data_IF_557282304424
#
_entry.id   IF_557282304424
#
_cell.length_a   1.000
_cell.length_b   1.000
_cell.length_c   1.000
_cell.angle_alpha   90.00
_cell.angle_beta   90.00
_cell.angle_gamma   90.00
#
_symmetry.space_group_name_H-M   'P 1'
#
loop_
_entity.id
_entity.type
_entity.pdbx_description
1 polymer ?
#
# COMPACT_ATOMS: atom_id res chain seq x y z
N UNK A 1 30.47 -11.50 -6.03
CA UNK A 1 31.60 -11.86 -6.50
C UNK A 1 31.99 -13.43 -6.86
N UNK A 2 32.59 -13.94 -8.24
CA UNK A 2 32.57 -15.04 -8.20
C UNK A 2 33.91 -15.64 -7.36
N UNK A 3 34.18 -16.56 -6.59
CA UNK A 3 35.46 -16.97 -6.09
C UNK A 3 36.28 -16.91 -7.26
N UNK A 4 36.29 -17.44 -8.54
CA UNK A 4 37.02 -17.91 -9.67
C UNK A 4 37.42 -16.82 -10.21
N UNK A 5 37.22 -15.51 -10.02
CA UNK A 5 37.49 -14.05 -11.04
C UNK A 5 38.62 -13.94 -9.73
N UNK A 6 38.58 -14.08 -8.28
CA UNK A 6 39.80 -13.79 -7.92
C UNK A 6 40.74 -14.60 -7.64
N UNK A 7 40.49 -15.69 -8.03
CA UNK A 7 41.78 -17.29 -8.51
C UNK A 7 42.37 -16.75 -9.87
N UNK A 8 41.77 -16.29 -10.99
CA UNK A 8 42.00 -15.54 -12.36
C UNK A 8 42.89 -14.51 -12.18
N UNK A 9 42.53 -13.44 -11.22
CA UNK A 9 43.18 -11.99 -10.87
C UNK A 9 44.51 -12.53 -10.16
N UNK A 10 44.42 -13.44 -9.36
CA UNK A 10 45.85 -14.04 -8.59
C UNK A 10 46.72 -14.95 -9.33
N UNK A 11 46.09 -15.69 -10.26
CA UNK A 11 46.92 -16.60 -11.60
C UNK A 11 47.64 -15.18 -12.91
N UNK A 12 46.98 -14.22 -13.45
CA UNK A 12 46.94 -13.18 -13.72
C UNK A 12 48.29 -12.25 -12.91
N UNK A 13 48.86 -12.41 -11.45
CA UNK A 13 49.07 -11.56 -10.75
C UNK A 13 50.58 -12.03 -10.87
N UNK A 14 50.74 -13.87 -10.90
CA UNK A 14 51.51 -14.37 -10.54
C UNK A 14 52.33 -14.44 -11.79
N UNK A 15 51.54 -14.82 -13.20
CA UNK A 15 52.13 -14.63 -14.67
C UNK A 15 53.13 -13.60 -14.58
N UNK A 16 52.57 -12.20 -14.33
CA UNK A 16 52.98 -10.87 -14.26
C UNK A 16 54.69 -11.20 -13.42
N UNK A 17 54.75 -11.52 -12.19
CA UNK A 17 55.50 -11.99 -11.66
C UNK A 17 56.87 -12.94 -11.94
N UNK A 18 55.91 -14.24 -12.50
CA UNK A 18 57.23 -14.68 -13.52
C UNK A 18 57.96 -13.96 -14.46
N UNK A 19 57.66 -12.93 -15.21
CA UNK A 19 57.52 -12.38 -16.37
C UNK A 19 57.29 -13.14 -17.90
N UNK A 20 56.36 -14.11 -17.44
CA UNK A 20 55.89 -14.78 -18.54
C UNK A 20 54.51 -13.64 -19.54
N UNK A 21 55.21 -12.68 -20.36
CA UNK A 21 54.08 -11.72 -20.46
C UNK A 21 53.18 -12.12 -22.23
N UNK A 22 53.32 -13.39 -22.43
CA UNK A 22 52.66 -13.84 -22.94
C UNK A 22 51.12 -14.45 -22.62
N UNK A 23 51.10 -14.98 -21.16
CA UNK A 23 50.28 -15.51 -19.97
C UNK A 23 49.37 -14.92 -19.46
N UNK A 24 50.10 -13.64 -19.11
CA UNK A 24 49.27 -12.80 -18.14
C UNK A 24 48.89 -12.11 -19.21
N UNK A 25 48.84 -11.31 -20.45
CA UNK A 25 48.30 -10.81 -21.38
C UNK A 25 47.40 -11.47 -22.18
N UNK A 26 46.84 -12.98 -21.96
CA UNK A 26 46.32 -13.73 -22.40
C UNK A 26 45.06 -13.66 -21.28
N UNK A 27 45.33 -13.92 -20.12
CA UNK A 27 44.49 -14.43 -18.77
C UNK A 27 44.01 -12.86 -18.66
N UNK A 28 44.56 -11.78 -18.82
CA UNK A 28 43.94 -10.32 -18.70
C UNK A 28 43.26 -10.05 -19.97
N UNK A 29 42.90 -10.49 -21.35
CA UNK A 29 42.79 -10.27 -21.88
C UNK A 29 41.14 -11.01 -21.97
N UNK A 30 40.77 -12.19 -21.74
CA UNK A 30 40.02 -13.06 -21.05
C UNK A 30 39.51 -12.66 -20.00
N UNK A 31 40.21 -11.72 -18.79
CA UNK A 31 39.38 -11.27 -17.49
C UNK A 31 38.31 -10.33 -18.30
N UNK A 32 39.19 -9.12 -19.09
CA UNK A 32 38.47 -7.55 -19.72
C UNK A 32 37.45 -8.21 -20.53
N UNK A 33 37.63 -9.28 -21.55
CA UNK A 33 36.20 -9.78 -22.42
C UNK A 33 34.75 -10.32 -21.64
N UNK A 34 35.41 -11.07 -20.45
CA UNK A 34 34.22 -11.52 -19.79
C UNK A 34 33.86 -10.42 -18.60
N UNK A 35 34.47 -9.59 -18.59
CA UNK A 35 33.85 -8.17 -18.28
C UNK A 35 33.41 -7.31 -18.85
N UNK A 36 33.26 -7.14 -20.06
CA UNK A 36 33.30 -6.73 -20.94
C UNK A 36 31.86 -7.21 -21.69
N UNK A 37 31.52 -8.40 -21.49
CA UNK A 37 30.29 -9.29 -21.64
C UNK A 37 29.38 -9.61 -20.82
N UNK A 38 29.98 -9.68 -19.06
CA UNK A 38 29.15 -9.65 -18.40
C UNK A 38 28.46 -7.98 -18.29
N UNK A 39 29.06 -7.28 -18.10
CA UNK A 39 28.78 -5.74 -18.05
C UNK A 39 27.40 -5.26 -19.20
N UNK A 40 27.86 -6.08 -20.32
CA UNK A 40 26.80 -5.74 -21.54
C UNK A 40 25.56 -6.50 -21.19
N UNK A 41 25.88 -7.77 -21.16
CA UNK A 41 24.39 -8.69 -20.76
C UNK A 41 23.74 -8.73 -19.43
N UNK A 42 24.33 -7.79 -18.35
CA UNK A 42 23.76 -7.66 -17.55
C UNK A 42 22.87 -6.06 -17.75
N UNK A 43 23.91 -4.93 -18.50
CA UNK A 43 23.05 -3.89 -18.71
C UNK A 43 21.67 -3.89 -19.61
N UNK A 44 21.61 -5.26 -20.40
CA UNK A 44 20.50 -5.24 -21.35
C UNK A 44 19.41 -5.78 -20.36
N UNK A 45 19.38 -6.53 -19.44
CA UNK A 45 18.47 -6.94 -18.58
C UNK A 45 17.68 -5.79 -17.68
N UNK A 46 18.75 -4.79 -16.98
CA UNK A 46 18.30 -3.83 -16.11
C UNK A 46 17.55 -2.94 -17.10
N UNK A 47 17.92 -2.56 -18.04
CA UNK A 47 17.02 -1.94 -18.37
C UNK A 47 15.58 -1.41 -18.63
N UNK A 48 15.02 -2.81 -18.75
CA UNK A 48 13.16 -3.20 -18.57
C UNK A 48 13.05 -2.83 -17.07
N UNK A 49 13.72 -3.24 -15.99
CA UNK A 49 13.22 -2.89 -14.67
C UNK A 49 13.72 -1.57 -14.26
N UNK A 50 14.01 -0.66 -14.83
CA UNK A 50 14.81 1.11 -14.64
C UNK A 50 13.32 1.77 -15.74
N UNK A 51 13.36 1.19 -16.63
CA UNK A 51 11.73 1.89 -17.37
C UNK A 51 10.40 1.93 -16.79
N UNK A 52 10.27 0.94 -16.16
CA UNK A 52 9.40 0.72 -14.90
C UNK A 52 9.21 1.31 -13.52
N UNK A 53 11.15 2.27 -12.59
CA UNK A 53 11.05 2.61 -11.81
C UNK A 53 10.48 4.40 -11.97
N UNK A 54 10.72 4.64 -13.75
CA UNK A 54 10.21 6.38 -13.68
C UNK A 54 9.05 6.43 -13.91
N UNK A 55 8.01 6.15 -13.55
CA UNK A 55 6.67 5.71 -13.76
C UNK A 55 6.13 6.09 -12.20
N UNK A 56 6.61 6.32 -11.69
CA UNK A 56 6.38 6.70 -9.95
C UNK A 56 7.01 8.23 -9.74
N UNK A 57 6.88 9.62 -9.90
CA UNK A 57 7.12 10.40 -9.01
C UNK A 57 5.73 10.86 -8.52
N UNK A 58 5.91 11.68 -7.13
CA UNK A 58 4.81 12.30 -6.35
C UNK A 58 5.02 13.51 -6.54
N UNK A 59 3.79 14.79 -7.02
CA UNK A 59 4.31 16.26 -6.75
C UNK A 59 3.26 16.65 -5.80
N UNK A 60 3.95 17.66 -5.50
CA UNK A 60 3.57 18.83 -4.40
C UNK A 60 3.15 20.13 -4.64
N UNK A 61 2.60 20.75 -3.87
CA UNK A 61 2.09 22.33 -3.68
C UNK A 61 3.33 22.57 -2.53
N UNK A 62 4.60 23.91 -2.90
CA UNK A 62 4.71 24.67 -2.20
C UNK A 62 4.74 25.82 -2.25
N UNK A 63 4.40 27.18 -1.14
CA UNK A 63 4.45 28.20 -1.19
C UNK A 63 6.27 28.89 -0.70
N UNK A 64 6.75 29.34 -1.94
CA UNK A 64 8.00 29.97 -2.22
C UNK A 64 8.10 31.28 -2.66
N UNK A 65 8.45 32.31 -2.11
CA UNK A 65 8.89 33.64 -2.41
C UNK A 65 7.31 34.42 -2.61
N UNK A 66 6.17 33.72 -2.09
CA UNK A 66 5.29 34.25 -2.07
C UNK A 66 4.23 33.75 -2.89
N UNK A 67 4.98 32.86 -3.89
CA UNK A 67 3.99 32.38 -4.98
C UNK A 67 3.69 31.42 -4.81
N UNK A 68 2.58 30.33 -5.43
CA UNK A 68 2.70 28.68 -5.31
C UNK A 68 3.57 28.23 -6.78
N UNK A 69 3.79 27.10 -6.36
CA UNK A 69 4.20 26.57 -7.14
C UNK A 69 4.43 24.78 -6.87
N UNK A 70 4.26 24.10 -8.40
CA UNK A 70 4.22 22.26 -7.96
C UNK A 70 5.39 22.01 -8.38
N UNK A 71 5.71 21.44 -7.08
CA UNK A 71 7.01 20.36 -7.35
C UNK A 71 7.33 18.83 -7.20
N UNK A 72 8.13 18.27 -7.46
CA UNK A 72 8.71 17.36 -7.26
C UNK A 72 8.73 17.18 -5.28
N UNK A 73 8.61 16.06 -4.99
CA UNK A 73 8.39 16.26 -3.53
C UNK A 73 9.76 15.26 -3.03
N UNK A 74 10.60 15.21 -3.86
CA UNK A 74 12.33 14.89 -3.71
C UNK A 74 12.86 16.34 -3.70
N UNK A 75 12.26 17.49 -3.97
CA UNK A 75 12.67 18.77 -4.21
C UNK A 75 12.72 19.80 -2.99
N UNK A 76 12.05 18.96 -2.29
CA UNK A 76 11.66 19.55 -0.84
C UNK A 76 12.53 19.43 0.40
N UNK A 77 12.31 21.03 1.19
CA UNK A 77 13.69 21.02 2.09
C UNK A 77 12.92 21.33 3.10
N UNK A 78 13.46 21.07 4.38
CA UNK A 78 13.21 21.45 5.60
C UNK A 78 12.89 23.52 6.02
N UNK A 79 11.93 23.95 6.19
CA UNK A 79 11.64 25.52 5.95
C UNK A 79 10.64 25.69 4.97
N UNK A 80 10.59 24.47 4.32
CA UNK A 80 9.43 24.88 2.78
C UNK A 80 7.96 24.67 3.56
N UNK A 81 6.78 25.82 2.46
CA UNK A 81 5.72 25.78 3.27
C UNK A 81 4.91 25.12 2.38
N UNK A 82 4.48 23.53 2.35
CA UNK A 82 3.77 22.75 1.65
C UNK A 82 2.11 23.33 1.72
N UNK A 83 1.29 23.40 0.71
CA UNK A 83 0.35 23.37 0.72
C UNK A 83 -0.57 21.96 0.65
N UNK A 84 -1.76 21.73 1.30
CA UNK A 84 -2.35 20.61 0.86
C UNK A 84 -3.87 20.59 1.06
N UNK A 85 -4.24 19.94 0.13
CA UNK A 85 -5.44 19.58 0.48
C UNK A 85 -6.20 18.28 0.43
N UNK A 86 -7.81 18.30 0.86
CA UNK A 86 -8.27 16.64 0.16
C UNK A 86 -7.90 16.10 -0.52
N UNK A 87 -6.94 14.68 -0.33
CA UNK A 87 -6.92 14.39 -1.28
C UNK A 87 -5.32 13.86 -1.70
N UNK A 88 -5.02 15.16 -1.00
CA UNK A 88 -3.29 14.96 -1.09
C UNK A 88 -2.44 13.97 -0.08
N UNK A 89 -1.16 13.63 -0.30
CA UNK A 89 -0.75 12.73 0.59
C UNK A 89 0.55 13.65 0.76
N UNK A 90 0.96 13.55 2.14
CA UNK A 90 1.81 14.49 2.93
C UNK A 90 2.81 14.32 2.37
N UNK A 91 3.84 15.44 2.04
CA UNK A 91 4.84 14.86 0.99
C UNK A 91 6.31 14.23 2.43
N UNK A 92 6.58 15.48 3.11
CA UNK A 92 7.14 15.45 4.58
C UNK A 92 6.11 15.69 6.00
N UNK A 93 7.26 15.67 6.71
CA UNK A 93 7.12 15.75 8.23
C UNK A 93 6.62 17.17 8.24
N UNK A 94 5.69 17.76 8.48
CA UNK A 94 4.91 19.08 8.16
C UNK A 94 4.73 19.63 10.29
N UNK A 95 5.06 20.54 10.38
CA UNK A 95 4.51 21.44 11.76
C UNK A 95 3.32 22.48 11.00
N UNK A 96 1.97 22.05 11.17
CA UNK A 96 0.82 23.02 11.03
C UNK A 96 1.24 24.36 11.24
N UNK A 97 1.18 24.82 10.84
CA UNK A 97 0.44 26.58 10.99
C UNK A 97 -0.75 27.27 10.27
N UNK A 98 -1.53 26.29 9.76
CA UNK A 98 -3.13 26.76 9.52
C UNK A 98 -3.65 25.40 9.26
N UNK A 99 -4.80 24.72 9.89
CA UNK A 99 -5.52 24.03 9.62
C UNK A 99 -7.53 24.49 9.58
N UNK A 100 -7.81 24.22 8.27
CA UNK A 100 -9.18 24.05 8.74
C UNK A 100 -10.16 23.06 8.07
N UNK A 101 -10.70 22.67 9.43
CA UNK A 101 -11.25 20.97 9.07
C UNK A 101 -10.92 20.08 8.73
N UNK A 102 -9.25 19.97 9.37
CA UNK A 102 -8.51 19.08 8.63
C UNK A 102 -8.47 17.74 9.48
N UNK A 103 -8.88 16.73 8.48
CA UNK A 103 -8.60 15.08 9.10
C UNK A 103 -7.71 14.73 8.35
N UNK A 104 -6.75 13.90 8.43
CA UNK A 104 -6.01 12.77 8.30
C UNK A 104 -6.10 11.58 8.71
N UNK A 105 -5.70 10.73 7.80
CA UNK A 105 -5.70 8.98 7.99
C UNK A 105 -3.93 8.84 8.05
N UNK A 106 -3.72 8.31 9.35
CA UNK A 106 -2.54 8.37 9.98
C UNK A 106 -2.66 6.49 10.36
N UNK A 107 -3.44 5.76 9.59
CA UNK A 107 -3.51 4.30 9.55
C UNK A 107 -1.91 3.37 9.07
N UNK A 108 -1.36 4.44 8.26
CA UNK A 108 -0.30 4.20 7.28
C UNK A 108 1.08 4.31 9.19
N UNK A 109 1.17 4.71 10.03
CA UNK A 109 1.81 5.18 11.00
C UNK A 109 1.65 4.30 12.48
N UNK A 110 0.20 4.64 12.38
CA UNK A 110 -0.60 4.25 13.69
C UNK A 110 -1.05 2.90 13.13
N UNK A 111 -1.70 1.96 12.35
CA UNK A 111 -2.46 1.21 12.26
C UNK A 111 -3.83 1.52 12.43
N UNK A 112 -4.11 2.63 12.67
CA UNK A 112 -5.94 2.67 13.45
C UNK A 112 -6.37 3.46 12.18
N UNK A 113 -7.58 2.79 11.98
CA UNK A 113 -8.36 3.71 10.35
C UNK A 113 -9.27 4.86 10.59
N UNK A 114 -9.59 5.34 12.08
CA UNK A 114 -10.24 6.79 12.06
C UNK A 114 -9.19 7.79 11.59
N UNK A 115 -9.67 8.40 11.18
CA UNK A 115 -9.65 10.06 10.78
C UNK A 115 -9.12 10.73 12.14
N UNK A 116 -7.69 10.95 12.18
CA UNK A 116 -7.25 11.88 12.89
C UNK A 116 -7.47 13.47 12.89
N UNK A 117 -8.32 14.29 13.73
CA UNK A 117 -8.71 15.63 13.98
C UNK A 117 -7.47 16.28 14.08
N UNK A 118 -6.63 17.05 13.13
CA UNK A 118 -5.44 17.37 13.29
C UNK A 118 -6.23 19.73 13.37
N UNK A 119 -5.29 20.12 14.64
CA UNK A 119 -5.11 21.65 14.64
C UNK A 119 -4.12 21.89 14.96
N UNK A 120 -3.83 22.90 14.26
CA UNK A 120 -2.18 23.66 14.25
C UNK A 120 -1.82 24.51 15.64
N UNK A 121 -2.90 25.10 15.87
CA UNK A 121 -2.63 26.09 17.00
C UNK A 121 -2.68 25.13 18.56
N UNK A 122 -3.12 23.73 18.28
CA UNK A 122 -2.85 23.41 19.42
C UNK A 122 -1.39 23.29 20.18
N UNK A 123 -0.98 23.37 21.66
CA UNK A 123 -0.07 23.77 22.70
C UNK A 123 0.24 22.18 23.42
N UNK A 124 1.31 21.26 22.67
CA UNK A 124 1.47 19.96 23.16
C UNK A 124 2.51 19.73 24.26
N UNK A 125 2.87 19.12 25.03
CA UNK A 125 4.07 19.08 25.78
C UNK A 125 5.06 17.98 25.15
N UNK A 126 6.62 18.34 25.08
CA UNK A 126 7.43 17.92 24.11
C UNK A 126 7.26 16.39 24.32
N UNK A 127 6.54 15.78 25.28
CA UNK A 127 6.73 13.79 25.38
C UNK A 127 5.58 13.27 24.52
N UNK A 128 5.07 13.89 24.26
CA UNK A 128 3.34 13.46 23.71
C UNK A 128 3.71 12.31 22.82
N UNK A 129 3.26 10.96 22.28
CA UNK A 129 3.72 9.73 21.62
C UNK A 129 3.25 10.64 20.08
N UNK A 130 3.84 10.07 19.74
CA UNK A 130 3.38 10.00 18.00
C UNK A 130 2.10 10.38 17.45
N UNK A 131 1.34 9.20 17.79
CA UNK A 131 0.06 9.17 16.53
C UNK A 131 -0.89 10.69 17.44
N UNK A 132 -0.94 11.30 18.57
CA UNK A 132 -1.16 12.13 19.93
C UNK A 132 -0.74 13.55 19.61
N UNK A 133 0.16 13.64 18.45
CA UNK A 133 1.09 14.98 17.70
C UNK A 133 -0.31 15.49 16.57
N UNK A 134 -1.76 16.53 17.26
CA UNK A 134 -2.54 16.36 16.57
C UNK A 134 -1.82 17.78 15.84
N UNK A 135 -0.99 18.80 15.94
CA UNK A 135 -0.38 19.59 15.65
C UNK A 135 0.40 19.57 14.50
N UNK A 136 0.69 18.06 14.14
CA UNK A 136 2.05 17.75 12.93
C UNK A 136 0.98 16.92 12.02
N UNK A 137 1.44 16.73 10.94
CA UNK A 137 0.92 16.01 9.61
C UNK A 137 2.73 15.27 9.60
N UNK A 138 2.41 13.59 8.90
CA UNK A 138 3.96 12.93 9.07
C UNK A 138 3.59 12.14 7.25
N UNK A 139 4.88 12.38 7.26
CA UNK A 139 5.07 11.49 5.65
C UNK A 139 4.36 10.16 5.31
N UNK A 140 3.49 10.42 4.14
CA UNK A 140 2.92 9.47 3.44
C UNK A 140 1.30 9.18 4.02
N UNK A 141 1.24 10.04 5.25
CA UNK A 141 -0.30 10.25 5.64
C UNK A 141 -1.30 10.46 4.25
N UNK A 142 -2.44 10.49 4.21
CA UNK A 142 -3.41 10.97 3.28
C UNK A 142 -4.46 12.57 3.86
N UNK A 143 -4.59 13.32 2.95
CA UNK A 143 -5.27 14.19 4.03
C UNK A 143 -7.41 13.81 3.34
N UNK A 144 -7.51 13.47 4.59
CA UNK A 144 -8.84 12.80 4.02
C UNK A 144 -9.86 13.80 3.47
N UNK A 145 -9.89 15.24 5.11
CA UNK A 145 -10.74 16.12 4.69
C UNK A 145 -9.81 17.70 5.07
N UNK A 146 -10.18 18.50 4.58
CA UNK A 146 -10.07 20.24 5.04
C UNK A 146 -8.81 20.31 4.52
N UNK A 147 -7.94 21.56 4.47
CA UNK A 147 -7.29 22.48 4.45
C UNK A 147 -5.73 22.71 5.01
N UNK A 148 -4.65 22.18 4.63
CA UNK A 148 -3.34 22.62 5.50
C UNK A 148 -2.24 23.34 5.25
N UNK A 149 -1.55 24.45 5.65
CA UNK A 149 -0.45 24.45 5.25
C UNK A 149 0.46 24.42 6.45
N UNK A 150 1.45 23.59 5.88
CA UNK A 150 2.45 23.33 7.11
C UNK A 150 3.96 23.34 6.38
N UNK A 151 4.78 24.25 7.76
CA UNK A 151 5.95 23.92 7.18
C UNK A 151 7.04 22.88 7.63
N UNK A 152 8.00 22.30 6.54
CA UNK A 152 8.32 21.29 6.70
C UNK A 152 9.43 21.35 7.55
N UNK A 153 9.25 20.14 8.42
CA UNK A 153 10.19 20.05 10.00
C UNK A 153 11.49 18.95 9.55
N UNK A 154 10.99 17.74 8.65
CA UNK A 154 11.84 16.67 8.57
C UNK A 154 11.55 16.44 7.13
N UNK A 155 12.71 16.01 6.56
CA UNK A 155 12.58 15.06 4.84
C UNK A 155 13.38 13.40 5.02
N UNK A 156 13.06 13.16 4.02
CA UNK A 156 13.37 11.60 3.70
C UNK A 156 13.76 11.04 5.02
N UNK A 157 14.88 10.46 5.74
CA UNK A 157 15.19 9.19 6.84
C UNK A 157 14.81 10.06 7.40
N UNK A 158 14.91 11.09 7.88
CA UNK A 158 14.64 11.96 9.30
C UNK A 158 13.30 11.84 9.79
N UNK A 159 12.18 11.76 8.33
CA UNK A 159 11.00 11.86 9.09
C UNK A 159 10.54 10.64 9.80
N UNK A 160 9.25 10.64 10.97
CA UNK A 160 9.15 9.54 11.43
C UNK A 160 8.96 8.03 10.66
N UNK A 161 8.20 8.26 9.70
CA UNK A 161 7.83 6.91 8.57
C UNK A 161 9.66 6.56 8.35
N UNK A 162 10.39 7.63 7.82
CA UNK A 162 11.36 7.64 7.56
C UNK A 162 12.76 7.07 8.21
N UNK A 163 12.60 7.37 9.70
CA UNK A 163 13.08 6.49 10.64
C UNK A 163 12.80 4.76 10.87
N UNK A 164 11.42 4.74 10.90
CA UNK A 164 11.06 3.50 10.70
C UNK A 164 11.45 2.60 9.57
N UNK A 165 11.45 3.16 8.04
CA UNK A 165 11.81 2.79 7.54
C UNK A 165 13.56 2.53 7.13
N UNK A 166 14.14 3.52 7.77
CA UNK A 166 15.70 3.56 8.17
C UNK A 166 16.12 1.84 9.20
N UNK A 167 15.55 2.15 10.15
CA UNK A 167 15.09 1.04 11.16
C UNK A 167 15.44 -0.38 10.19
N UNK A 168 14.76 -0.59 9.53
CA UNK A 168 14.07 -1.74 8.89
C UNK A 168 14.91 -1.47 7.69
N UNK A 169 15.07 -0.70 6.62
CA UNK A 169 16.20 -0.69 5.66
C UNK A 169 17.75 -0.89 6.14
N UNK A 170 18.47 -0.91 6.80
CA UNK A 170 19.78 -0.53 7.29
C UNK A 170 20.18 -1.94 7.64
N UNK A 171 18.96 -3.22 7.99
CA UNK A 171 19.51 -4.44 8.00
C UNK A 171 19.63 -4.66 6.90
N UNK A 172 20.61 -5.69 6.35
CA UNK A 172 21.35 -6.10 5.05
C UNK A 172 20.14 -7.13 4.42
N UNK A 173 19.51 -6.66 3.60
CA UNK A 173 18.84 -7.73 3.08
C UNK A 173 19.10 -8.67 2.89
N UNK A 174 18.29 -9.92 4.07
CA UNK A 174 18.90 -11.38 3.38
C UNK A 174 19.16 -11.57 1.70
N UNK A 175 19.72 -12.39 1.74
CA UNK A 175 20.52 -13.19 -0.01
C UNK A 175 18.66 -13.16 -0.03
N UNK A 176 18.34 -13.37 -1.44
CA UNK A 176 17.62 -14.17 -1.92
C UNK A 176 17.74 -15.55 -1.86
N UNK A 177 16.65 -16.75 -1.86
CA UNK A 177 17.29 -18.10 -1.69
C UNK A 177 18.03 -19.27 -2.98
N UNK A 178 17.46 -18.11 -4.26
CA UNK A 178 18.27 -18.22 -5.39
C UNK A 178 19.65 -17.68 -5.25
N UNK A 179 20.12 -16.50 -4.91
CA UNK A 179 21.78 -16.29 -4.49
C UNK A 179 22.53 -16.94 -3.32
N UNK A 180 21.54 -17.64 -2.70
CA UNK A 180 21.89 -18.41 -1.48
C UNK A 180 22.37 -19.97 -2.32
N UNK A 181 21.51 -20.00 -3.12
CA UNK A 181 22.27 -21.53 -4.15
C UNK A 181 22.89 -21.09 -5.02
N UNK A 182 22.93 -20.00 -5.63
CA UNK A 182 23.97 -19.65 -6.46
C UNK A 182 25.21 -19.81 -5.75
N UNK A 183 25.68 -18.85 -4.84
CA UNK A 183 26.98 -18.71 -4.00
C UNK A 183 27.19 -20.18 -3.81
N UNK A 184 26.72 -21.23 -2.84
CA UNK A 184 26.32 -22.53 -2.56
C UNK A 184 26.89 -23.59 -4.17
N UNK A 185 26.31 -23.19 -5.06
CA UNK A 185 26.69 -24.34 -6.26
C UNK A 185 28.27 -23.50 -6.53
N UNK A 186 28.91 -22.28 -6.66
CA UNK A 186 30.29 -21.53 -7.06
C UNK A 186 31.11 -22.46 -6.43
N UNK A 187 30.68 -22.37 -4.80
CA UNK A 187 32.08 -22.58 -3.97
C UNK A 187 32.12 -24.35 -4.36
N UNK A 188 31.06 -25.33 -4.56
CA UNK A 188 30.77 -26.65 -4.84
C UNK A 188 31.36 -26.38 -5.95
N UNK A 189 31.65 -25.62 -7.02
CA UNK A 189 32.12 -25.77 -8.47
C UNK A 189 33.96 -25.29 -7.81
N UNK A 190 34.18 -24.52 -7.44
CA UNK A 190 35.15 -23.92 -7.24
C UNK A 190 36.78 -24.90 -6.26
N UNK A 191 35.61 -25.34 -5.52
CA UNK A 191 36.32 -26.82 -4.90
C UNK A 191 36.66 -27.72 -5.75
N UNK A 192 35.69 -28.57 -6.50
CA UNK A 192 36.00 -29.41 -7.94
C UNK A 192 36.98 -29.03 -8.63
N UNK A 193 37.14 -27.63 -8.85
CA UNK A 193 38.09 -27.27 -10.16
C UNK A 193 39.81 -27.31 -9.02
N UNK A 194 39.31 -26.44 -8.04
CA UNK A 194 40.79 -26.39 -6.94
C UNK A 194 41.18 -27.82 -6.94
N UNK A 195 40.87 -29.13 -6.67
CA UNK A 195 40.50 -30.59 -6.65
C UNK A 195 41.56 -31.30 -7.50
N UNK A 196 41.05 -30.39 -8.73
CA UNK A 196 41.13 -31.07 -9.72
C UNK A 196 42.49 -30.55 -10.52
N UNK A 197 42.74 -29.30 -10.10
CA UNK A 197 44.12 -28.31 -10.68
C UNK A 197 45.24 -29.10 -9.46
N UNK A 198 44.97 -28.94 -8.01
CA UNK A 198 45.85 -29.95 -7.43
C UNK A 198 45.93 -31.32 -7.96
N UNK A 199 45.38 -31.91 -8.02
CA UNK A 199 45.71 -33.39 -8.53
C UNK A 199 46.34 -33.50 -9.82
N UNK A 200 46.23 -32.49 -11.04
CA UNK A 200 46.92 -32.15 -11.80
C UNK A 200 48.13 -31.80 -12.02
N UNK A 201 48.18 -30.57 -10.66
CA UNK A 201 49.77 -30.29 -10.37
C UNK A 201 50.48 -31.71 -9.84
N UNK A 202 50.41 -32.21 -9.15
CA UNK A 202 50.62 -33.40 -8.12
C UNK A 202 51.47 -34.64 -9.32
N UNK A 203 50.41 -35.03 -10.50
CA UNK A 203 50.48 -35.67 -11.66
C UNK A 203 51.49 -35.20 -12.88
N UNK A 204 51.79 -33.98 -12.69
CA UNK A 204 52.81 -33.09 -13.45
C UNK A 204 53.86 -33.30 -13.15
N UNK A 205 54.46 -32.91 -11.66
CA UNK A 205 55.29 -32.86 -11.03
C UNK A 205 56.29 -34.62 -10.62
N UNK A 206 55.15 -35.44 -10.61
CA UNK A 206 55.98 -36.59 -10.77
C UNK A 206 56.73 -36.98 -12.77
N UNK A 207 55.32 -36.44 -13.43
CA UNK A 207 56.27 -36.18 -14.84
C UNK A 207 57.50 -35.80 -15.05
N UNK A 208 57.88 -35.02 -14.15
CA UNK A 208 59.11 -33.74 -14.27
C UNK A 208 58.14 -32.82 -15.62
N UNK A 209 57.32 -32.16 -15.76
CA UNK A 209 57.02 -31.21 -16.85
C UNK A 209 57.52 -29.81 -15.87
N UNK A 210 57.21 -29.07 -16.93
CA UNK A 210 57.60 -27.31 -16.21
C UNK A 210 56.22 -27.07 -15.31
N UNK A 211 56.82 -26.21 -14.27
CA UNK A 211 55.60 -25.96 -13.43
C UNK A 211 55.01 -25.09 -14.32
N UNK A 212 55.50 -24.01 -15.37
CA UNK A 212 54.88 -23.47 -16.07
C UNK A 212 53.78 -23.59 -17.07
N UNK A 213 54.11 -24.69 -17.15
CA UNK A 213 53.04 -25.65 -18.32
C UNK A 213 51.72 -26.04 -17.74
N UNK A 214 51.96 -26.53 -16.29
CA UNK A 214 51.34 -26.85 -15.04
C UNK A 214 50.43 -26.07 -14.34
N UNK A 215 50.65 -24.71 -14.64
CA UNK A 215 49.95 -23.42 -14.23
C UNK A 215 49.01 -23.36 -15.03
N UNK A 216 49.62 -23.14 -16.40
CA UNK A 216 48.89 -22.64 -17.70
C UNK A 216 47.52 -23.47 -17.82
N UNK A 217 47.82 -25.19 -17.34
CA UNK A 217 46.83 -26.11 -18.06
C UNK A 217 45.39 -25.78 -16.44
N UNK A 218 45.95 -25.60 -15.53
CA UNK A 218 45.34 -25.01 -14.25
C UNK A 218 44.74 -23.96 -15.09
N UNK A 219 44.82 -23.12 -15.09
CA UNK A 219 44.26 -21.81 -15.56
C UNK A 219 43.46 -21.88 -16.56
N UNK A 220 43.80 -22.79 -17.71
CA UNK A 220 42.91 -22.79 -18.64
C UNK A 220 41.58 -23.66 -17.96
N UNK A 221 41.77 -24.59 -17.00
CA UNK A 221 41.07 -25.63 -16.36
C UNK A 221 40.04 -24.53 -15.40
N UNK A 222 40.46 -23.32 -14.81
CA UNK A 222 39.60 -22.20 -14.01
C UNK A 222 38.97 -21.68 -15.19
N UNK A 223 39.24 -21.30 -16.45
CA UNK A 223 38.39 -20.41 -17.33
C UNK A 223 37.54 -21.48 -18.52
N UNK A 224 37.69 -22.35 -18.54
CA UNK A 224 36.62 -23.03 -18.80
C UNK A 224 35.37 -23.53 -18.07
N UNK A 225 35.58 -23.69 -16.47
CA UNK A 225 34.83 -23.71 -15.66
C UNK A 225 33.71 -22.78 -15.19
N UNK A 226 33.69 -21.19 -15.56
CA UNK A 226 33.09 -20.45 -15.12
C UNK A 226 31.84 -20.75 -16.09
N UNK A 227 30.58 -20.55 -14.99
CA UNK A 227 29.51 -20.51 -15.32
C UNK A 227 28.91 -18.98 -16.14
N UNK A 228 29.46 -18.46 -16.57
CA UNK A 228 29.20 -16.96 -17.04
C UNK A 228 27.87 -16.85 -17.71
N UNK A 229 27.36 -17.94 -17.90
CA UNK A 229 25.72 -17.88 -19.03
C UNK A 229 24.65 -17.87 -17.84
N UNK A 230 25.34 -18.18 -16.56
CA UNK A 230 24.49 -18.61 -15.47
C UNK A 230 23.84 -17.54 -14.95
N UNK A 231 24.82 -16.56 -14.95
CA UNK A 231 24.13 -15.32 -14.05
C UNK A 231 23.11 -14.74 -15.80
N UNK A 232 23.28 -14.29 -16.41
CA UNK A 232 22.67 -14.00 -17.47
C UNK A 232 21.36 -14.81 -17.95
N UNK A 233 21.24 -15.84 -17.95
CA UNK A 233 20.02 -17.19 -17.91
C UNK A 233 19.30 -16.77 -17.04
N UNK A 234 19.68 -16.39 -15.67
CA UNK A 234 18.68 -16.41 -14.44
C UNK A 234 18.17 -14.88 -14.58
N UNK A 235 18.66 -13.93 -15.01
CA UNK A 235 18.36 -12.57 -15.06
C UNK A 235 17.39 -12.63 -16.15
N UNK A 236 17.59 -13.65 -17.45
CA UNK A 236 16.49 -13.11 -18.28
C UNK A 236 15.46 -13.66 -17.92
N UNK A 237 15.65 -14.76 -17.23
CA UNK A 237 14.42 -16.18 -16.68
C UNK A 237 13.64 -15.05 -16.03
N UNK A 238 14.17 -14.14 -15.04
CA UNK A 238 13.62 -13.58 -14.02
C UNK A 238 12.90 -12.13 -14.31
N UNK A 239 13.40 -11.40 -15.56
CA UNK A 239 13.16 -10.32 -16.41
C UNK A 239 11.66 -10.99 -17.21
N UNK A 240 11.46 -11.93 -18.14
CA UNK A 240 10.16 -13.00 -18.47
C UNK A 240 9.44 -12.68 -17.73
N UNK A 241 9.53 -13.36 -15.89
CA UNK A 241 8.70 -13.74 -15.27
C UNK A 241 8.15 -12.38 -14.19
N UNK A 242 8.85 -11.33 -14.42
CA UNK A 242 8.30 -9.10 -14.03
C UNK A 242 7.46 -9.19 -15.20
N UNK A 243 8.28 -9.37 -16.32
CA UNK A 243 7.36 -8.66 -17.77
C UNK A 243 5.83 -9.53 -18.02
N UNK A 244 5.72 -10.98 -16.83
CA UNK A 244 4.42 -12.04 -16.87
C UNK A 244 3.67 -10.97 -15.83
N UNK A 245 4.04 -10.56 -14.97
CA UNK A 245 3.43 -10.33 -13.57
C UNK A 245 2.92 -9.14 -13.67
N UNK A 246 4.02 -8.20 -15.04
CA UNK A 246 3.00 -6.83 -14.95
C UNK A 246 2.37 -6.84 -15.90
N UNK A 247 2.02 -7.78 -16.73
CA UNK A 247 0.79 -8.11 -17.63
C UNK A 247 -0.91 -8.07 -16.56
N UNK A 248 -0.03 -8.71 -14.98
CA UNK A 248 -1.37 -8.99 -14.19
C UNK A 248 -1.49 -7.97 -13.55
N UNK A 249 -1.06 -6.79 -13.85
CA UNK A 249 -0.96 -5.31 -12.48
C UNK A 249 -0.34 -5.67 -11.23
N UNK A 250 0.95 -6.46 -11.47
CA UNK A 250 1.67 -6.66 -10.10
C UNK A 250 3.21 -6.10 -10.90
N UNK A 251 3.19 -4.90 -10.53
CA UNK A 251 4.75 -4.21 -10.22
C UNK A 251 5.45 -4.61 -9.54
N UNK A 252 6.77 -5.34 -10.28
CA UNK A 252 7.73 -5.67 -9.54
C UNK A 252 9.19 -4.81 -9.56
N UNK A 253 9.69 -4.39 -8.49
CA UNK A 253 10.72 -3.38 -7.98
C UNK A 253 11.78 -3.92 -7.75
N UNK A 254 12.18 -5.77 -7.97
CA UNK A 254 13.57 -6.02 -7.88
C UNK A 254 13.43 -7.34 -8.54
N UNK A 255 14.38 -7.68 -9.14
CA UNK A 255 14.15 -8.87 -10.26
C UNK A 255 14.28 -9.82 -9.27
N UNK A 256 14.83 -10.27 -8.17
CA UNK A 256 14.65 -11.56 -7.11
C UNK A 256 13.66 -11.81 -6.34
N UNK A 257 13.15 -9.88 -6.14
CA UNK A 257 11.61 -10.33 -5.54
C UNK A 257 10.27 -11.59 -6.14
N UNK A 258 10.77 -11.77 -7.53
CA UNK A 258 9.69 -13.01 -8.19
C UNK A 258 10.35 -14.46 -7.35
N UNK A 259 11.37 -14.89 -7.45
CA UNK A 259 11.83 -15.92 -6.78
C UNK A 259 11.53 -15.87 -5.32
N UNK A 260 12.00 -14.82 -4.53
CA UNK A 260 11.51 -14.51 -2.71
C UNK A 260 10.08 -14.99 -3.04
N UNK A 261 8.60 -14.69 -3.88
CA UNK A 261 7.96 -14.51 -3.60
C UNK A 261 7.25 -16.35 -4.05
N UNK A 262 8.10 -16.68 -4.71
CA UNK A 262 7.63 -18.26 -5.28
C UNK A 262 8.33 -19.00 -4.72
N UNK A 263 9.15 -18.74 -3.40
CA UNK A 263 10.10 -19.31 -2.71
C UNK A 263 9.49 -19.11 -0.94
N UNK A 264 8.44 -17.97 -1.03
CA UNK A 264 7.69 -18.02 0.24
C UNK A 264 6.99 -18.48 0.83
N UNK A 265 6.99 -19.19 2.21
CA UNK A 265 6.18 -20.05 3.08
C UNK A 265 5.27 -19.59 4.15
N UNK A 266 5.68 -17.83 4.63
CA UNK A 266 4.53 -17.18 5.60
C UNK A 266 4.65 -16.09 4.83
N UNK A 267 3.12 -15.50 4.57
CA UNK A 267 2.51 -14.17 3.85
C UNK A 267 2.22 -13.80 5.64
N UNK A 268 2.98 -12.87 6.03
CA UNK A 268 2.70 -11.73 6.58
C UNK A 268 1.54 -10.36 6.22
N UNK A 269 0.29 -10.71 6.53
CA UNK A 269 -0.45 -9.31 5.80
C UNK A 269 -1.41 -8.01 6.76
N UNK A 270 -0.54 -7.45 5.88
CA UNK A 270 -2.04 -6.16 7.41
C UNK A 270 -3.44 -6.38 6.76
N UNK A 271 -3.93 -5.95 7.38
CA UNK A 271 -5.73 -6.50 7.79
C UNK A 271 -5.97 -5.17 6.62
N UNK A 272 -5.77 -3.67 7.20
CA UNK A 272 -6.64 -2.35 6.49
C UNK A 272 -5.71 -1.96 4.86
N UNK A 273 -6.73 -2.32 4.21
CA UNK A 273 -6.55 -1.94 3.11
C UNK A 273 -5.64 -2.90 1.82
N UNK A 274 -5.28 -3.50 2.53
CA UNK A 274 -4.44 -5.09 1.68
C UNK A 274 -5.60 -6.27 1.87
N UNK A 275 -5.89 -6.34 3.15
CA UNK A 275 -7.21 -7.54 3.03
C UNK A 275 -8.68 -7.01 2.61
N UNK A 276 -8.81 -5.99 3.78
CA UNK A 276 -10.42 -5.25 3.49
C UNK A 276 -9.63 -3.90 2.15
N UNK A 277 -10.84 -3.41 1.79
CA UNK A 277 -11.22 -2.28 1.34
C UNK A 277 -11.17 -1.12 1.64
N UNK A 278 -10.36 -1.29 2.96
CA UNK A 278 -10.54 0.17 3.96
C UNK A 278 -12.42 1.39 3.31
N UNK A 279 -13.03 0.80 3.46
CA UNK A 279 -14.29 1.50 3.22
C UNK A 279 -15.09 0.62 3.99
N UNK A 280 -15.98 1.75 4.62
CA UNK A 280 -17.04 0.92 5.74
C UNK A 280 -18.23 1.02 4.96
N UNK A 281 -18.74 -0.08 5.35
CA UNK A 281 -19.83 -1.13 4.41
C UNK A 281 -20.97 -1.92 5.47
N UNK A 282 -21.62 -1.65 5.21
CA UNK A 282 -23.25 -1.73 5.98
C UNK A 282 -23.34 -3.75 5.66
N UNK A 283 -22.84 -4.36 6.44
CA UNK A 283 -22.83 -5.96 6.32
C UNK A 283 -24.50 -6.61 6.42
N UNK A 284 -25.12 -5.49 7.96
CA UNK A 284 -26.65 -6.64 8.43
C UNK A 284 -27.92 -5.22 8.36
N UNK A 285 -28.93 -5.83 8.51
CA UNK A 285 -30.06 -5.11 8.91
C UNK A 285 -30.79 -5.83 9.48
N UNK A 286 -31.32 -5.55 11.09
CA UNK A 286 -32.27 -6.30 11.85
C UNK A 286 -33.23 -5.34 11.84
N UNK A 287 -34.21 -6.25 11.99
CA UNK A 287 -35.63 -5.35 12.15
C UNK A 287 -36.37 -6.29 13.59
N UNK A 288 -37.14 -5.49 14.47
CA UNK A 288 -37.59 -5.85 15.29
C UNK A 288 -38.28 -7.21 15.47
N UNK A 289 -37.94 -8.37 16.33
CA UNK A 289 -38.48 -9.86 16.43
C UNK A 289 -38.05 -10.91 15.06
N UNK A 290 -37.49 -9.79 14.10
CA UNK A 290 -36.99 -10.80 12.54
C UNK A 290 -35.13 -10.99 12.72
N UNK A 291 -35.33 -12.08 11.85
CA UNK A 291 -34.12 -12.37 11.41
C UNK A 291 -33.00 -11.39 10.88
N UNK A 292 -31.76 -11.52 11.13
CA UNK A 292 -31.03 -10.44 10.64
C UNK A 292 -30.33 -10.71 9.23
N UNK A 293 -30.92 -9.95 8.40
CA UNK A 293 -30.94 -10.00 6.83
C UNK A 293 -29.31 -9.08 6.34
N UNK A 294 -28.65 -9.82 5.60
CA UNK A 294 -27.21 -9.68 4.74
C UNK A 294 -27.02 -8.53 3.83
N UNK A 295 -25.83 -7.92 3.71
CA UNK A 295 -26.10 -7.07 2.67
C UNK A 295 -24.92 -7.09 1.86
N UNK A 296 -24.56 -7.48 0.67
CA UNK A 296 -23.68 -8.00 0.13
C UNK A 296 -23.02 -7.20 -1.09
N UNK A 297 -21.64 -6.71 -1.00
CA UNK A 297 -20.73 -6.01 -1.78
C UNK A 297 -19.65 -5.52 -0.98
N UNK A 298 -19.06 -4.49 -1.45
CA UNK A 298 -17.91 -3.50 -0.78
C UNK A 298 -17.42 -2.45 -0.77
N UNK A 299 -17.29 -1.87 -0.11
CA UNK A 299 -16.80 -0.59 -0.30
C UNK A 299 -18.18 1.10 -0.59
N UNK A 300 -17.55 2.34 -1.78
CA UNK A 300 -18.44 2.22 -2.06
C UNK A 300 -18.96 2.76 -3.60
N UNK A 301 -19.24 0.90 -3.86
CA UNK A 301 -19.51 0.79 -5.27
C UNK A 301 -21.33 0.29 -4.59
N UNK A 302 -22.46 1.04 -4.85
CA UNK A 302 -23.73 0.29 -4.51
C UNK A 302 -24.04 -1.34 -5.82
N UNK A 303 -22.96 -1.99 -5.59
CA UNK A 303 -22.85 -3.35 -6.40
C UNK A 303 -23.46 -4.82 -4.82
N UNK A 304 -24.21 -5.58 -5.28
CA UNK A 304 -24.76 -5.90 -4.24
C UNK A 304 -25.87 -5.98 -4.44
N UNK A 305 -26.38 -6.95 -3.46
CA UNK A 305 -28.32 -7.51 -3.08
C UNK A 305 -28.66 -7.56 -1.40
N UNK A 306 -29.81 -7.42 -1.08
CA UNK A 306 -30.29 -7.36 0.42
C UNK A 306 -30.69 -8.95 0.83
N UNK A 307 -30.48 -10.01 1.33
CA UNK A 307 -30.87 -10.90 1.24
C UNK A 307 -31.41 -10.98 2.88
N UNK A 308 -32.38 -11.62 3.62
CA UNK A 308 -33.40 -12.33 4.29
C UNK A 308 -32.86 -13.78 4.46
N UNK A 309 -33.58 -14.52 5.51
CA UNK A 309 -33.01 -15.35 5.89
C UNK A 309 -34.14 -16.29 5.01
N UNK A 310 -34.66 -16.08 4.60
CA UNK A 310 -35.73 -16.65 3.16
C UNK A 310 -35.31 -16.52 1.37
N UNK A 311 -34.29 -15.86 1.63
CA UNK A 311 -33.58 -15.28 0.27
C UNK A 311 -33.86 -13.85 0.07
N UNK A 312 -34.49 -13.28 -1.12
CA UNK A 312 -34.70 -12.33 -1.93
C UNK A 312 -36.22 -11.26 -0.53
N UNK A 313 -36.66 -9.91 -0.68
CA UNK A 313 -37.26 -9.40 0.04
C UNK A 313 -38.44 -9.39 -0.43
N UNK A 314 -39.71 -9.97 0.19
CA UNK A 314 -41.29 -9.86 -0.82
C UNK A 314 -41.71 -8.72 -0.36
N UNK A 315 -42.79 -8.25 -1.28
CA UNK A 315 -43.56 -7.05 -0.79
C UNK A 315 -43.13 -6.33 0.32
N UNK A 316 -44.09 -6.84 1.34
CA UNK A 316 -44.48 -6.41 2.35
C UNK A 316 -42.55 -5.94 3.22
N UNK A 317 -41.88 -6.74 3.14
CA UNK A 317 -40.56 -6.69 3.67
C UNK A 317 -39.63 -5.03 2.82
N UNK A 318 -39.87 -4.85 1.28
CA UNK A 318 -39.66 -4.75 0.71
C UNK A 318 -40.09 -3.09 0.96
N UNK A 319 -41.36 -2.70 1.68
CA UNK A 319 -41.84 -1.48 2.24
C UNK A 319 -41.67 -1.42 3.51
N UNK A 320 -40.59 -1.97 4.58
CA UNK A 320 -39.79 -1.75 5.22
C UNK A 320 -38.81 -1.22 4.93
N UNK A 321 -38.25 -2.25 4.46
CA UNK A 321 -36.58 -2.04 4.03
C UNK A 321 -36.47 -0.10 3.02
N UNK A 322 -37.59 0.43 2.25
CA UNK A 322 -37.62 1.60 2.25
C UNK A 322 -37.87 2.35 2.85
N UNK A 323 -38.79 2.12 4.11
CA UNK A 323 -38.78 3.36 5.19
C UNK A 323 -37.41 3.41 6.08
N UNK A 324 -36.68 1.94 6.47
CA UNK A 324 -35.77 2.28 6.72
C UNK A 324 -34.13 2.82 6.18
N UNK A 325 -34.38 2.62 5.10
CA UNK A 325 -33.50 3.44 3.74
C UNK A 325 -34.20 5.08 3.64
N UNK A 326 -35.13 5.43 3.69
CA UNK A 326 -35.31 6.94 3.23
C UNK A 326 -35.18 7.33 5.09
N UNK A 327 -35.27 6.99 6.60
CA UNK A 327 -34.21 7.42 7.33
C UNK A 327 -33.16 7.60 7.18
N UNK A 328 -32.35 6.83 6.70
CA UNK A 328 -31.00 6.37 6.47
C UNK A 328 -30.09 7.71 5.36
N UNK A 329 -31.15 7.95 4.42
CA UNK A 329 -30.84 8.80 3.49
C UNK A 329 -31.19 10.50 3.68
N UNK A 330 -32.42 10.59 4.21
CA UNK A 330 -32.91 11.83 4.93
C UNK A 330 -31.89 12.42 5.80
N UNK A 331 -31.70 12.00 6.42
CA UNK A 331 -30.82 12.43 7.75
C UNK A 331 -29.41 12.19 7.72
N UNK A 332 -29.08 12.28 6.58
CA UNK A 332 -27.50 12.11 5.63
C UNK A 332 -26.88 13.26 5.30
N UNK A 333 -25.17 13.96 6.06
CA UNK A 333 -25.04 14.26 5.04
C UNK A 333 -24.21 14.11 4.46
N UNK A 334 -23.47 13.19 4.12
CA UNK A 334 -22.97 12.83 3.02
C UNK A 334 -23.45 12.83 1.57
N UNK A 335 -22.74 12.53 0.39
CA UNK A 335 -22.83 12.19 -1.08
C UNK A 335 -22.73 10.97 -1.70
N UNK A 336 -23.24 10.97 -2.60
CA UNK A 336 -23.14 9.16 -3.19
C UNK A 336 -23.39 9.97 -4.59
N UNK A 337 -22.11 9.87 -5.97
CA UNK A 337 -23.01 10.09 -6.86
C UNK A 337 -21.72 9.35 -8.23
N UNK A 338 -22.60 8.61 -9.19
CA UNK A 338 -22.20 8.47 -10.31
C UNK A 338 -21.67 9.28 -10.93
N UNK A 339 -20.19 9.56 -11.46
CA UNK A 339 -19.11 10.16 -12.35
C UNK A 339 -18.71 9.75 -13.83
N UNK A 340 -18.29 9.99 -14.63
CA UNK A 340 -17.45 9.16 -15.87
C UNK A 340 -16.93 8.49 -15.54
N UNK A 341 -16.03 8.92 -14.05
CA UNK A 341 -14.82 8.26 -13.60
C UNK A 341 -15.17 7.06 -12.91
N UNK A 342 -16.49 6.66 -12.35
CA UNK A 342 -17.18 6.05 -11.34
C UNK A 342 -17.81 6.37 -10.45
N UNK A 343 -17.84 5.91 -9.23
CA UNK A 343 -18.83 6.22 -8.16
C UNK A 343 -17.47 7.53 -7.38
N UNK A 344 -18.54 8.78 -7.15
CA UNK A 344 -17.93 9.75 -6.17
C UNK A 344 -18.39 9.59 -4.84
N UNK A 345 -17.68 9.72 -4.09
CA UNK A 345 -18.77 10.13 -2.56
C UNK A 345 -17.68 11.12 -1.59
N UNK A 346 -18.60 11.75 -0.52
CA UNK A 346 -17.94 12.78 0.52
C UNK A 346 -19.22 12.26 1.41
N UNK A 347 -18.22 13.15 2.86
CA UNK A 347 -18.62 12.71 4.03
C UNK A 347 -18.04 11.27 4.56
N UNK A 348 -18.60 11.24 5.85
CA UNK A 348 -18.24 10.47 6.68
C UNK A 348 -18.18 9.27 6.53
N UNK A 349 -17.39 8.08 6.88
CA UNK A 349 -17.62 6.18 6.51
C UNK A 349 -18.92 6.18 6.44
N UNK A 350 -19.59 6.31 7.79
CA UNK A 350 -20.95 5.65 7.99
C UNK A 350 -22.37 6.60 7.24
N UNK A 351 -21.89 7.20 6.52
CA UNK A 351 -22.92 8.25 6.06
C UNK A 351 -22.73 7.66 4.75
N UNK A 352 -21.64 7.45 4.13
CA UNK A 352 -21.18 6.90 2.49
C UNK A 352 -21.63 5.21 3.12
N UNK A 353 -21.79 4.87 3.45
CA UNK A 353 -21.98 3.26 3.97
C UNK A 353 -23.55 2.84 3.80
N UNK A 354 -24.09 4.18 4.67
CA UNK A 354 -25.69 4.56 4.76
C UNK A 354 -26.22 4.47 2.92
N UNK A 355 -25.78 5.40 2.14
CA UNK A 355 -26.31 5.84 1.27
C UNK A 355 -25.99 4.52 0.13
N UNK A 356 -24.53 3.69 0.23
CA UNK A 356 -24.32 2.80 -0.84
C UNK A 356 -25.74 1.69 -0.39
N UNK A 357 -25.89 1.45 1.16
CA UNK A 357 -26.94 0.71 1.40
C UNK A 357 -27.89 0.66 0.91
N UNK A 358 -28.77 2.04 1.07
CA UNK A 358 -30.12 2.76 0.59
C UNK A 358 -29.96 2.41 -0.97
N UNK A 359 -28.85 2.47 -1.81
CA UNK A 359 -29.09 2.94 -3.41
C UNK A 359 -29.38 1.10 -3.78
N UNK A 360 -28.57 -0.13 -3.33
CA UNK A 360 -28.39 -1.09 -3.09
C UNK A 360 -30.23 -1.65 -3.34
N UNK A 361 -30.97 -0.91 -1.99
CA UNK A 361 -31.99 -1.38 -1.66
C UNK A 361 -33.16 -0.40 -2.79
N UNK A 362 -32.42 0.14 -3.83
CA UNK A 362 -32.90 0.93 -4.38
C UNK A 362 -33.57 2.84 -4.35
N UNK A 363 -33.24 3.12 -3.22
CA UNK A 363 -33.37 4.46 -3.01
C UNK A 363 -32.12 4.88 -2.96
N UNK A 364 -32.73 6.22 -3.91
CA UNK A 364 -31.47 7.31 -4.17
C UNK A 364 -31.54 8.28 -3.47
N UNK A 365 -30.35 9.01 -3.07
CA UNK A 365 -30.75 10.23 -2.40
C UNK A 365 -31.04 11.21 -2.69
N UNK A 366 -31.01 11.77 -4.04
CA UNK A 366 -31.35 13.05 -4.83
C UNK A 366 -33.12 12.43 -5.34
N UNK A 367 -33.48 11.57 -5.39
CA UNK A 367 -34.85 11.08 -5.71
C UNK A 367 -35.62 11.34 -4.20
N UNK A 368 -35.10 10.74 -3.17
CA UNK A 368 -35.87 11.22 -2.23
C UNK A 368 -35.87 12.94 -1.13
N UNK A 369 -34.59 13.69 -1.75
CA UNK A 369 -34.75 14.76 -1.29
C UNK A 369 -35.63 15.75 -2.36
N UNK A 370 -36.04 15.47 -3.10
CA UNK A 370 -37.17 15.88 -4.05
C UNK A 370 -38.47 15.36 -3.40
N UNK A 371 -38.38 14.10 -3.42
CA UNK A 371 -39.59 13.69 -2.69
C UNK A 371 -40.05 14.23 -1.72
N UNK A 372 -39.29 14.64 -1.06
CA UNK A 372 -39.11 14.84 0.52
C UNK A 372 -38.50 15.86 0.95
N UNK A 373 -38.94 17.21 0.78
CA UNK A 373 -38.16 18.78 0.27
C UNK A 373 -37.69 19.18 1.96
N UNK A 374 -36.48 19.42 2.05
CA UNK A 374 -35.79 19.55 3.75
C UNK A 374 -36.49 20.84 3.73
N UNK A 375 -36.65 21.39 5.17
CA UNK A 375 -36.91 22.26 6.06
C UNK A 375 -35.95 22.60 6.69
N UNK A 376 -35.35 21.51 7.56
CA UNK A 376 -34.08 21.94 8.52
C UNK A 376 -33.29 20.67 8.59
N UNK A 377 -32.30 20.98 9.48
CA UNK A 377 -31.49 19.71 9.55
C UNK A 377 -30.56 19.59 10.79
N UNK A 378 -30.80 18.28 11.64
CA UNK A 378 -29.80 18.71 12.46
C UNK A 378 -28.18 17.99 11.89
N UNK A 379 -27.29 17.93 12.29
CA UNK A 379 -25.93 17.72 11.59
C UNK A 379 -25.48 16.90 12.72
N UNK A 380 -25.19 15.38 12.72
CA UNK A 380 -24.44 15.23 13.37
C UNK A 380 -23.35 15.70 14.34
N UNK A 381 -23.07 15.24 15.43
CA UNK A 381 -22.13 15.77 16.62
C UNK A 381 -21.86 14.75 17.71
N UNK A 382 -20.58 14.34 17.77
CA UNK A 382 -20.17 13.20 18.65
C UNK A 382 -21.03 13.16 20.07
N UNK A 383 -21.08 14.71 20.72
CA UNK A 383 -22.02 14.59 22.17
C UNK A 383 -23.44 14.62 21.98
N UNK A 384 -24.49 14.45 20.57
CA UNK A 384 -25.53 14.45 20.36
C UNK A 384 -25.57 12.64 20.12
N UNK A 385 -24.97 12.15 19.13
CA UNK A 385 -24.66 10.65 18.57
C UNK A 385 -26.29 10.39 17.96
N UNK A 386 -26.30 11.48 17.07
CA UNK A 386 -27.69 11.03 16.08
C UNK A 386 -27.42 13.05 14.99
N UNK A 387 -28.19 12.28 13.65
CA UNK A 387 -28.14 13.50 12.84
C UNK A 387 -30.01 13.25 12.87
N UNK A 388 -30.66 14.31 11.83
CA UNK A 388 -31.82 14.77 12.30
C UNK A 388 -32.02 15.32 10.56
N UNK A 389 -33.19 14.99 9.46
CA UNK A 389 -33.67 15.97 8.60
C UNK A 389 -35.28 16.30 9.22
N UNK A 390 -35.43 17.48 9.00
CA UNK A 390 -36.96 18.15 8.71
C UNK A 390 -37.61 18.04 7.30
N UNK A 391 -38.38 17.19 7.06
CA UNK A 391 -38.61 17.33 5.68
C UNK A 391 -40.26 16.94 5.61
N UNK A 392 -40.60 17.84 4.33
CA UNK A 392 -42.22 17.53 4.18
C UNK A 392 -42.74 16.79 3.27
N UNK A 393 -43.63 16.25 4.04
CA UNK A 393 -44.53 14.76 3.48
C UNK A 393 -46.02 14.98 3.41
N UNK A 394 -46.80 15.09 2.25
CA UNK A 394 -47.43 15.09 1.94
C UNK A 394 -48.37 16.80 2.49
N UNK A 395 -47.54 17.82 2.75
CA UNK A 395 -48.13 18.98 3.47
C UNK A 395 -48.36 18.70 4.77
N UNK A 396 -47.66 17.53 5.67
CA UNK A 396 -47.37 17.67 6.37
C UNK A 396 -45.89 17.04 7.21
N UNK A 397 -45.49 17.78 8.33
CA UNK A 397 -43.77 18.05 8.37
C UNK A 397 -43.09 16.39 9.43
N UNK A 398 -42.41 15.43 9.09
CA UNK A 398 -41.86 14.40 9.44
C UNK A 398 -40.35 14.85 9.44
N UNK A 399 -39.80 14.09 11.32
CA UNK A 399 -38.89 14.25 11.21
C UNK A 399 -37.76 12.78 10.98
N UNK A 400 -36.79 12.49 9.85
CA UNK A 400 -36.00 11.55 9.93
C UNK A 400 -34.68 11.02 11.15
N UNK A 401 -34.64 10.56 11.55
CA UNK A 401 -33.89 10.25 12.40
C UNK A 401 -32.30 9.46 12.30
N UNK A 402 -31.11 9.69 12.42
CA UNK A 402 -30.42 8.00 12.43
C UNK A 402 -29.29 8.44 12.93
N UNK A 403 -28.68 7.78 14.33
CA UNK A 403 -27.62 7.74 15.35
C UNK A 403 -27.50 6.26 15.92
N UNK A 404 -27.13 6.43 17.08
CA UNK A 404 -26.70 5.75 18.14
C UNK A 404 -28.14 4.77 18.72
N UNK A 405 -28.34 3.61 18.61
CA UNK A 405 -29.55 2.84 19.23
C UNK A 405 -29.99 3.43 20.72
N UNK A 406 -28.81 3.13 21.77
CA UNK A 406 -29.06 3.64 22.99
C UNK A 406 -28.85 5.46 22.93
N UNK A 407 -29.60 6.07 22.10
CA UNK A 407 -29.76 7.22 22.01
C UNK A 407 -31.04 7.81 21.08
N UNK A 408 -30.91 6.69 20.27
CA UNK A 408 -32.53 7.10 19.44
C UNK A 408 -33.70 6.00 20.49
N UNK A 409 -33.56 4.78 20.73
CA UNK A 409 -34.32 3.95 21.31
C UNK A 409 -35.30 4.92 22.50
N UNK A 410 -34.70 5.36 23.29
CA UNK A 410 -35.47 6.29 24.58
C UNK A 410 -36.46 7.43 23.32
N UNK A 411 -36.20 7.68 22.15
CA UNK A 411 -37.11 8.80 21.82
C UNK A 411 -38.25 7.78 20.94
N UNK A 412 -38.29 7.09 21.07
CA UNK A 412 -39.33 6.10 20.38
C UNK A 412 -40.39 5.32 21.15
N UNK A 413 -41.16 5.61 20.42
CA UNK A 413 -42.64 4.94 21.06
C UNK A 413 -43.47 3.56 20.77
N UNK A 414 -43.03 3.83 19.12
CA UNK A 414 -43.57 2.61 18.26
C UNK A 414 -42.46 2.24 17.51
N UNK A 415 -42.43 0.79 17.00
CA UNK A 415 -41.61 0.18 16.27
C UNK A 415 -42.54 -0.60 15.00
N UNK A 416 -41.69 -0.21 13.58
CA UNK A 416 -42.21 -0.70 12.43
C UNK A 416 -42.40 -2.67 12.59
N UNK A 417 -43.24 -3.14 12.56
CA UNK A 417 -43.41 -3.88 12.36
C UNK A 417 -44.45 -5.11 10.99
N UNK A 418 -44.22 -5.88 10.34
CA UNK A 418 -44.17 -6.62 9.17
C UNK A 418 -45.49 -6.05 9.14
N UNK A 419 -46.03 -5.02 7.88
CA UNK A 419 -47.53 -4.30 7.94
C UNK A 419 -47.92 -3.56 8.63
N UNK A 420 -47.80 -3.32 9.72
CA UNK A 420 -48.23 -2.42 10.77
C UNK A 420 -46.96 -1.59 11.74
N UNK A 421 -47.34 -0.57 12.33
CA UNK A 421 -46.66 0.14 13.36
C UNK A 421 -47.24 -0.39 14.84
N UNK A 422 -46.26 -0.54 16.09
CA UNK A 422 -46.59 -1.47 16.98
C UNK A 422 -45.82 -0.34 18.40
N UNK A 423 -46.62 -0.49 19.23
CA UNK A 423 -46.03 0.32 20.61
C UNK A 423 -44.68 -0.10 20.64
N UNK A 424 -43.62 0.03 21.44
CA UNK A 424 -42.63 -0.66 21.76
C UNK A 424 -43.04 -0.91 23.27
N UNK A 425 -42.65 -2.03 23.70
CA UNK A 425 -42.98 -2.85 25.13
C UNK A 425 -41.31 -2.16 26.09
N UNK A 426 -41.60 -1.23 26.54
CA UNK A 426 -40.06 -0.50 27.10
C UNK A 426 -39.51 -1.50 28.26
N UNK A 427 -40.33 -2.44 28.84
CA UNK A 427 -39.74 -3.48 30.00
C UNK A 427 -38.47 -4.94 28.61
N UNK A 428 -38.88 -4.23 27.64
CA UNK A 428 -38.19 -5.61 26.38
C UNK A 428 -36.74 -4.69 25.59
N UNK A 429 -36.69 -3.29 26.03
CA UNK A 429 -35.38 -2.96 25.85
C UNK A 429 -34.48 -2.81 27.35
N UNK A 430 -34.55 -3.31 27.79
CA UNK A 430 -34.11 -2.74 29.29
C UNK A 430 -33.05 -4.45 29.52
N UNK A 431 -32.99 -5.51 28.45
CA UNK A 431 -32.27 -6.61 28.89
C UNK A 431 -31.01 -6.11 27.79
#
# INVERSE_FOLDING_TARGET
>A
MSPLIYVLVAAALISLMIKEWSDAGFITAVLFINAVIGTIQEHSAQRAATALRDLVSTRCQVLREGDTHEINAEELVPGDIVLLESGDKVPADLRLLLSRDLEVDESLLTGESLPVLKDGNAVLAEDVALGDRVNMLFTGTLVGRGRARGVVISTALNTALGRIAADVLFKPSPKAPLQIRMDSFTNRVAMFVGIAALTMFVVAAMRGTPITEVFLLAVALAVSVIPEGLPVALTVALAIGMRRMSRRNVIVRRLLAVEALGSCTFIATDKTGTLTVNQLTARCISFPGGDVWQVSGEGVVPDGTILTSRGAPQAQEKVQLERLCQAAVLANEGFLVRTDSGWSNHGDAVDVAFLVMAHKAGVVKAEMANTFPEIDTIPYESDRLFSASLNEVNGSKYAFVKGALERLLPMCTTMMMPGHDATIEQSLIEQ
#
